data_IF_313501794974
#
_entry.id   IF_313501794974
#
_cell.length_a   1.000
_cell.length_b   1.000
_cell.length_c   1.000
_cell.angle_alpha   90.00
_cell.angle_beta   90.00
_cell.angle_gamma   90.00
#
_symmetry.space_group_name_H-M   'P 1'
#
loop_
_entity.id
_entity.type
_entity.pdbx_description
1 polymer ?
#
# COMPACT_ATOMS: atom_id res chain seq x y z
N UNK A 1 -29.36 43.54 -34.95
CA UNK A 1 -30.78 42.75 -34.05
C UNK A 1 -30.36 41.22 -35.05
N UNK A 2 -30.11 40.59 -34.22
CA UNK A 2 -30.09 39.98 -32.72
C UNK A 2 -31.45 38.95 -33.11
N UNK A 3 -31.18 37.48 -33.22
CA UNK A 3 -31.66 36.23 -32.17
C UNK A 3 -30.67 35.44 -32.66
N UNK A 4 -29.85 35.31 -31.18
CA UNK A 4 -28.91 34.11 -31.15
C UNK A 4 -29.66 33.09 -30.42
N UNK A 5 -30.45 32.05 -30.81
CA UNK A 5 -31.33 30.51 -30.59
C UNK A 5 -30.30 29.61 -29.67
N UNK A 6 -29.86 30.30 -28.91
CA UNK A 6 -29.39 29.35 -27.67
C UNK A 6 -28.64 27.65 -27.88
N UNK A 7 -27.60 28.20 -27.76
CA UNK A 7 -26.54 26.82 -27.71
C UNK A 7 -26.99 25.36 -26.97
N UNK A 8 -27.38 24.56 -27.25
CA UNK A 8 -27.76 23.04 -26.38
C UNK A 8 -26.07 22.94 -25.74
N UNK A 9 -25.88 23.28 -24.76
CA UNK A 9 -24.71 23.07 -23.79
C UNK A 9 -25.11 22.24 -23.19
N UNK A 10 -25.03 20.60 -23.25
CA UNK A 10 -24.69 19.19 -22.50
C UNK A 10 -23.54 20.08 -21.57
N UNK A 11 -24.22 19.69 -20.38
CA UNK A 11 -23.11 19.16 -18.84
C UNK A 11 -23.62 18.18 -19.11
N UNK A 12 -23.00 16.73 -19.54
CA UNK A 12 -23.76 15.66 -19.16
C UNK A 12 -22.57 15.31 -18.03
N UNK A 13 -23.25 15.43 -16.86
CA UNK A 13 -23.01 15.09 -15.04
C UNK A 13 -22.49 13.56 -15.94
N UNK A 14 -20.99 13.74 -15.69
CA UNK A 14 -20.19 12.20 -15.89
C UNK A 14 -20.59 11.55 -14.86
N UNK A 15 -21.55 10.54 -14.94
CA UNK A 15 -21.94 9.20 -13.85
C UNK A 15 -21.04 8.48 -13.29
N UNK A 16 -20.63 8.36 -12.20
CA UNK A 16 -19.55 7.67 -11.45
C UNK A 16 -19.75 6.28 -11.90
N UNK A 17 -18.73 5.19 -12.67
CA UNK A 17 -19.33 4.09 -12.64
C UNK A 17 -18.84 3.21 -11.45
N UNK A 18 -19.81 2.86 -10.63
CA UNK A 18 -19.81 2.19 -9.35
C UNK A 18 -19.51 1.14 -9.67
N UNK A 19 -19.90 0.17 -10.49
CA UNK A 19 -19.18 -0.89 -11.14
C UNK A 19 -17.20 -1.52 -11.20
N UNK A 20 -17.26 -0.07 -12.14
CA UNK A 20 -15.70 -0.69 -12.09
C UNK A 20 -15.01 -0.09 -10.78
N UNK A 21 -15.65 1.06 -10.22
CA UNK A 21 -14.80 1.36 -8.85
C UNK A 21 -15.11 -0.01 -8.03
N UNK A 22 -16.31 -0.59 -7.67
CA UNK A 22 -16.29 -1.58 -7.02
C UNK A 22 -15.08 -2.61 -7.08
N UNK A 23 -14.54 -3.21 -8.69
CA UNK A 23 -13.52 -4.06 -8.76
C UNK A 23 -12.26 -3.50 -8.51
N UNK A 24 -12.07 -2.59 -8.68
CA UNK A 24 -11.00 -1.53 -8.34
C UNK A 24 -10.45 -1.41 -7.51
N UNK A 25 -11.58 -1.38 -6.30
CA UNK A 25 -11.25 -1.35 -4.80
C UNK A 25 -11.41 -2.55 -4.04
N UNK A 26 -11.86 -3.13 -4.47
CA UNK A 26 -11.54 -4.99 -5.11
C UNK A 26 -10.19 -5.62 -4.62
N UNK A 27 -9.39 -5.12 -5.84
CA UNK A 27 -8.35 -5.45 -5.97
C UNK A 27 -7.64 -5.16 -5.00
N UNK A 28 -7.50 -3.87 -4.75
CA UNK A 28 -6.58 -3.10 -3.85
C UNK A 28 -6.60 -3.79 -2.58
N UNK A 29 -7.62 -4.44 -1.98
CA UNK A 29 -8.52 -4.97 -0.63
C UNK A 29 -7.14 -6.41 -0.84
N UNK A 30 -7.60 -7.30 -1.93
CA UNK A 30 -6.58 -8.14 -2.56
C UNK A 30 -5.03 -8.15 -2.50
N UNK A 31 -4.64 -7.12 -3.17
CA UNK A 31 -3.18 -6.87 -2.74
C UNK A 31 -2.74 -6.50 -1.48
N UNK A 32 -3.16 -5.82 -0.94
CA UNK A 32 -3.35 -5.64 0.57
C UNK A 32 -2.96 -6.72 1.17
N UNK A 33 -3.62 -7.97 1.45
CA UNK A 33 -3.84 -8.90 1.69
C UNK A 33 -2.17 -9.79 1.26
N UNK A 34 -1.64 -9.85 0.12
CA UNK A 34 -0.39 -10.05 -0.34
C UNK A 34 0.67 -9.39 0.20
N UNK A 35 0.61 -7.70 0.46
CA UNK A 35 1.50 -7.30 1.00
C UNK A 35 1.38 -7.66 2.59
N UNK A 36 0.51 -8.08 3.44
CA UNK A 36 0.71 -8.42 4.58
C UNK A 36 2.01 -9.31 4.73
N UNK A 37 1.32 -10.52 3.72
CA UNK A 37 2.07 -11.81 3.91
C UNK A 37 3.83 -11.62 3.46
N UNK A 38 3.34 -11.01 2.43
CA UNK A 38 5.33 -9.82 2.11
C UNK A 38 6.34 -9.52 3.61
N UNK A 39 5.15 -8.47 4.16
CA UNK A 39 5.96 -7.70 4.65
C UNK A 39 6.09 -8.90 6.11
N UNK A 40 4.86 -9.58 6.21
CA UNK A 40 5.37 -10.96 7.65
C UNK A 40 6.91 -11.95 7.16
N UNK A 41 6.57 -12.13 5.95
CA UNK A 41 8.27 -12.60 5.53
C UNK A 41 9.20 -11.51 5.23
N UNK A 42 9.37 -10.38 5.15
CA UNK A 42 10.41 -9.42 5.18
C UNK A 42 11.00 -9.68 6.56
N UNK A 43 9.67 -9.84 8.00
CA UNK A 43 10.38 -9.38 9.28
C UNK A 43 10.75 -11.00 9.29
N UNK A 44 10.26 -11.96 9.15
CA UNK A 44 10.88 -13.43 9.44
C UNK A 44 12.30 -13.29 8.58
N UNK A 45 12.66 -12.77 7.20
CA UNK A 45 14.08 -12.77 6.57
C UNK A 45 15.25 -12.17 7.78
N UNK A 46 14.61 -10.86 8.07
CA UNK A 46 15.72 -10.08 9.08
C UNK A 46 15.69 -10.76 10.36
N UNK A 47 14.78 -11.28 11.03
CA UNK A 47 15.44 -12.17 12.11
C UNK A 47 16.33 -13.57 12.04
N UNK A 48 16.24 -13.96 11.24
CA UNK A 48 16.82 -15.17 10.85
C UNK A 48 18.67 -14.67 10.10
N UNK A 49 18.50 -13.46 9.57
CA UNK A 49 20.14 -13.28 9.10
C UNK A 49 20.74 -12.48 10.45
N UNK A 50 19.89 -12.00 11.28
CA UNK A 50 20.34 -11.13 12.43
C UNK A 50 21.11 -11.64 13.30
N UNK A 51 21.10 -12.76 13.38
CA UNK A 51 22.36 -13.20 14.76
C UNK A 51 23.72 -13.25 13.76
N UNK A 52 23.59 -13.54 12.88
CA UNK A 52 25.44 -13.28 12.41
C UNK A 52 25.62 -11.79 12.15
N UNK A 53 24.86 -10.59 12.68
CA UNK A 53 25.22 -9.12 12.37
C UNK A 53 25.82 -8.59 14.03
N UNK A 54 27.11 -8.14 13.64
CA UNK A 54 27.96 -8.72 14.74
C UNK A 54 28.97 -6.80 15.12
N UNK A 55 28.95 -6.07 14.25
CA UNK A 55 28.78 -4.61 14.06
C UNK A 55 27.71 -4.01 14.14
N UNK A 56 28.25 -3.10 15.28
CA UNK A 56 27.34 -1.77 15.79
C UNK A 56 26.46 -0.96 15.00
N UNK A 57 27.02 -0.28 13.77
CA UNK A 57 26.81 0.52 12.75
C UNK A 57 25.34 -0.39 11.95
N UNK A 58 25.66 -1.50 12.08
CA UNK A 58 24.52 -2.41 11.19
C UNK A 58 23.78 -2.64 12.46
N UNK A 59 23.75 -2.97 13.49
CA UNK A 59 22.19 -3.00 14.44
C UNK A 59 21.64 -1.64 14.69
N UNK A 60 22.19 -0.54 14.37
CA UNK A 60 21.46 0.59 14.47
C UNK A 60 20.72 1.03 13.46
N UNK A 61 21.27 0.33 12.09
CA UNK A 61 20.55 0.08 10.59
C UNK A 61 19.09 -0.66 10.67
N UNK A 62 19.44 -1.86 11.14
CA UNK A 62 18.52 -2.66 11.50
C UNK A 62 17.47 -2.25 12.52
N UNK A 63 17.64 -1.96 13.34
CA UNK A 63 16.46 -1.35 14.36
C UNK A 63 15.86 -0.34 13.81
N UNK A 64 16.26 0.40 13.11
CA UNK A 64 15.51 1.41 11.83
C UNK A 64 14.99 0.24 10.95
N UNK A 65 15.14 -0.90 10.33
CA UNK A 65 14.28 -1.34 9.12
C UNK A 65 12.80 -2.04 10.30
N UNK A 66 13.22 -2.77 11.28
CA UNK A 66 12.46 -3.07 11.86
C UNK A 66 11.67 -2.55 12.24
N UNK A 67 11.72 -1.22 12.51
CA UNK A 67 10.60 0.00 12.95
C UNK A 67 10.05 0.52 11.92
N UNK A 68 10.90 0.35 10.73
CA UNK A 68 9.70 0.83 9.35
C UNK A 68 9.03 -0.41 9.22
N UNK A 69 9.24 -1.59 9.03
CA UNK A 69 8.04 -2.80 8.76
C UNK A 69 7.31 -3.11 10.09
N UNK A 70 8.01 -2.75 11.11
CA UNK A 70 6.21 -2.44 11.88
C UNK A 70 5.69 -1.56 11.73
N UNK A 71 5.81 -0.73 11.16
CA UNK A 71 5.18 0.94 11.12
C UNK A 71 4.07 0.12 9.47
N UNK A 72 4.73 -0.26 8.37
CA UNK A 72 4.28 -1.09 7.18
C UNK A 72 3.10 -1.94 7.74
N UNK A 73 3.19 -2.94 8.88
CA UNK A 73 2.56 -3.99 8.70
C UNK A 73 1.37 -3.24 9.71
N UNK A 74 1.23 -2.08 10.47
CA UNK A 74 0.57 -1.62 10.86
C UNK A 74 -0.80 -0.55 9.78
N UNK A 75 0.28 0.66 9.13
CA UNK A 75 -0.57 0.64 7.93
C UNK A 75 -1.34 0.03 7.06
N UNK A 76 -0.53 -1.12 6.71
CA UNK A 76 -1.43 -2.73 6.07
C UNK A 76 -2.64 -2.89 6.31
N UNK A 77 -2.54 -2.91 7.63
CA UNK A 77 -3.67 -3.43 8.47
C UNK A 77 -4.86 -2.02 8.03
N UNK A 78 -4.57 -0.97 8.69
CA UNK A 78 -5.39 0.28 8.78
C UNK A 78 -5.97 0.27 7.14
N UNK A 79 -5.07 0.76 6.17
CA UNK A 79 -5.46 0.42 4.93
C UNK A 79 -6.35 -0.85 4.32
N UNK A 80 -6.23 -2.00 4.73
CA UNK A 80 -7.06 -3.01 4.63
C UNK A 80 -8.62 -2.78 5.14
N UNK A 81 -9.13 -2.35 6.56
CA UNK A 81 -9.86 -2.02 6.74
C UNK A 81 -10.45 -1.21 6.35
N UNK A 82 -9.68 0.31 6.27
CA UNK A 82 -10.34 1.55 5.38
C UNK A 82 -10.56 0.98 3.86
N UNK A 83 -10.59 0.18 3.33
CA UNK A 83 -10.23 -0.10 2.15
C UNK A 83 -11.59 -1.48 1.63
N UNK A 84 -11.89 -2.10 2.97
CA UNK A 84 -13.16 -2.55 3.51
C UNK A 84 -14.41 -2.27 3.41
N UNK A 85 -13.95 -1.11 4.42
CA UNK A 85 -15.47 -0.60 4.85
C UNK A 85 -15.56 1.08 3.10
N UNK A 86 -15.04 1.14 2.44
CA UNK A 86 -15.06 2.27 0.97
C UNK A 86 -15.78 1.26 0.03
N UNK A 87 -14.96 -0.66 -0.38
CA UNK A 87 -16.05 -1.39 -0.57
C UNK A 87 -17.40 -1.69 -0.15
N UNK A 88 -17.67 -1.30 1.44
CA UNK A 88 -19.12 -1.67 1.23
C UNK A 88 -20.13 0.04 1.34
N UNK A 89 -19.51 1.01 1.14
CA UNK A 89 -20.02 2.18 0.42
C UNK A 89 -20.18 2.06 -0.99
N UNK A 90 -19.29 1.66 -1.53
CA UNK A 90 -19.35 1.00 -3.06
C UNK A 90 -21.06 0.07 -3.61
N UNK A 91 -20.69 -0.76 -2.50
CA UNK A 91 -22.38 -1.43 -2.58
C UNK A 91 -23.40 -0.91 -2.08
N UNK A 92 -22.93 -0.35 -1.42
CA UNK A 92 -24.87 0.84 -1.11
C UNK A 92 -24.96 1.13 -2.16
N UNK A 93 -24.28 2.21 -2.72
CA UNK A 93 -24.01 2.82 -4.23
C UNK A 93 -24.73 2.36 -5.22
N UNK A 94 -24.03 0.75 -5.14
CA UNK A 94 -25.00 -0.17 -6.14
C UNK A 94 -25.87 -0.69 -6.01
N UNK A 95 -26.55 -0.85 -4.75
CA UNK A 95 -27.60 -1.05 -4.40
C UNK A 95 -28.97 -0.24 -4.50
N UNK A 96 -28.16 1.31 -4.88
CA UNK A 96 -29.31 2.27 -4.53
C UNK A 96 -29.69 2.85 -3.02
N UNK A 97 -28.93 2.65 -2.12
CA UNK A 97 -29.14 2.77 -0.57
C UNK A 97 -27.46 3.82 -0.42
N UNK A 98 -26.92 4.42 -0.86
CA UNK A 98 -25.78 5.01 -0.59
C UNK A 98 -26.36 6.21 0.07
N UNK A 99 -25.89 6.86 1.29
CA UNK A 99 -26.49 7.97 2.26
C UNK A 99 -25.21 8.83 1.75
N UNK A 100 -24.59 9.17 1.70
CA UNK A 100 -23.33 10.28 1.33
C UNK A 100 -23.26 10.83 -0.20
N UNK A 101 -22.98 11.74 -0.24
CA UNK A 101 -23.22 12.79 -1.67
C UNK A 101 -21.91 12.04 -2.25
N UNK A 102 -22.59 12.02 -3.62
CA UNK A 102 -21.15 11.65 -4.60
C UNK A 102 -19.78 12.57 -4.82
N UNK A 103 -20.01 14.15 -4.28
CA UNK A 103 -18.67 14.60 -3.88
C UNK A 103 -18.24 14.04 -2.84
N UNK A 104 -18.51 13.60 -1.75
CA UNK A 104 -17.99 13.30 -0.42
C UNK A 104 -17.53 11.93 -0.56
N UNK A 105 -18.39 10.72 -1.18
CA UNK A 105 -17.43 9.84 -2.15
C UNK A 105 -16.38 9.93 -2.63
N UNK A 106 -16.39 10.77 -3.66
CA UNK A 106 -15.02 10.83 -4.52
C UNK A 106 -13.72 11.78 -3.88
N UNK A 107 -14.00 12.55 -2.88
CA UNK A 107 -12.87 12.50 -2.02
C UNK A 107 -12.71 12.21 -1.16
N UNK A 108 -13.29 11.05 -0.91
CA UNK A 108 -12.80 9.64 0.43
C UNK A 108 -12.04 8.52 -1.10
N UNK A 109 -12.34 8.62 -1.97
CA UNK A 109 -12.16 7.87 -2.78
C UNK A 109 -10.28 8.29 -3.26
N UNK A 110 -10.38 9.31 -3.54
CA UNK A 110 -9.23 9.92 -3.29
C UNK A 110 -8.21 9.95 -2.54
N UNK A 111 -8.85 10.38 -1.31
CA UNK A 111 -7.76 10.03 -0.21
C UNK A 111 -7.15 8.39 0.06
N UNK A 112 -7.55 7.88 -0.13
CA UNK A 112 -7.32 6.11 -0.28
C UNK A 112 -6.86 5.87 -0.87
N UNK A 113 -6.66 6.81 -2.54
CA UNK A 113 -6.15 6.08 -3.80
C UNK A 113 -4.61 6.66 -3.30
N UNK A 114 -4.45 7.90 -2.74
CA UNK A 114 -3.11 8.45 -2.32
C UNK A 114 -2.36 7.55 -1.40
N UNK A 115 -3.64 6.83 -0.49
CA UNK A 115 -2.63 6.26 1.14
C UNK A 115 -2.54 4.78 0.44
N UNK A 116 -2.96 4.07 -0.62
CA UNK A 116 -2.57 3.16 -1.33
C UNK A 116 -1.50 3.49 -1.81
N UNK A 117 -1.31 4.31 -2.94
CA UNK A 117 0.05 4.79 -3.88
C UNK A 117 1.29 5.30 -2.51
N UNK A 118 1.12 5.87 -1.69
CA UNK A 118 2.34 5.99 -0.50
C UNK A 118 2.56 4.74 0.13
N UNK A 119 1.47 4.18 0.41
CA UNK A 119 2.35 2.54 0.99
C UNK A 119 3.01 1.77 0.31
N UNK A 120 1.93 1.71 -0.98
CA UNK A 120 2.94 0.91 -1.70
C UNK A 120 4.65 0.97 -2.08
N UNK A 121 4.55 1.93 -2.11
CA UNK A 121 6.08 3.43 -2.20
C UNK A 121 6.62 2.78 -1.13
N UNK A 122 6.66 3.09 0.07
CA UNK A 122 6.38 2.85 1.29
C UNK A 122 7.35 1.38 1.35
N UNK A 123 6.35 0.19 1.31
CA UNK A 123 6.17 -0.93 1.21
C UNK A 123 7.70 -1.38 0.32
N UNK A 124 8.25 -0.39 -0.93
CA UNK A 124 8.79 -1.08 -2.02
C UNK A 124 10.41 -0.85 -1.63
N UNK A 125 10.24 0.60 -0.71
CA UNK A 125 11.67 1.08 -0.11
C UNK A 125 11.81 0.22 0.81
N UNK A 126 11.14 0.02 1.53
CA UNK A 126 11.08 -0.97 2.64
C UNK A 126 11.79 -2.37 2.41
N UNK A 127 10.96 -3.58 1.66
CA UNK A 127 11.83 -4.48 0.59
C UNK A 127 13.11 -4.12 0.18
N UNK A 128 13.63 -3.30 -0.04
CA UNK A 128 15.10 -2.92 -1.08
C UNK A 128 16.20 -2.85 0.41
N UNK A 129 15.85 -2.14 1.51
CA UNK A 129 16.31 -2.02 2.45
C UNK A 129 16.74 -3.09 3.26
N UNK A 130 15.83 -4.19 3.16
CA UNK A 130 15.74 -5.70 3.80
C UNK A 130 16.65 -6.31 2.63
N UNK A 131 16.42 -6.56 1.45
CA UNK A 131 17.03 -7.24 0.85
C UNK A 131 19.15 -6.75 0.95
N UNK A 132 18.94 -5.33 1.35
CA UNK A 132 20.50 -4.91 0.97
C UNK A 132 21.02 -5.24 2.06
N UNK A 133 20.15 -5.50 3.10
CA UNK A 133 20.73 -5.79 4.69
C UNK A 133 21.44 -7.48 4.51
N UNK A 134 20.25 -8.37 3.81
CA UNK A 134 20.31 -9.77 4.27
C UNK A 134 21.41 -10.16 3.27
N UNK A 135 21.35 -9.53 1.90
CA UNK A 135 22.75 -9.64 0.67
C UNK A 135 23.73 -9.40 1.69
N UNK A 136 24.02 -8.50 2.28
CA UNK A 136 25.34 -7.53 2.77
C UNK A 136 25.66 -8.82 3.82
N UNK A 137 24.72 -9.42 5.09
CA UNK A 137 25.15 -10.80 5.84
C UNK A 137 25.46 -11.62 5.12
N UNK A 138 24.67 -12.52 3.89
CA UNK A 138 25.72 -13.07 3.31
C UNK A 138 26.77 -13.03 2.71
N UNK A 139 27.16 -12.14 2.37
CA UNK A 139 28.62 -12.07 0.96
C UNK A 139 29.38 -12.05 1.92
N UNK A 140 29.30 -11.38 3.42
CA UNK A 140 30.47 -11.43 4.56
C UNK A 140 30.09 -13.12 5.36
N UNK A 141 29.23 -13.22 5.47
CA UNK A 141 29.48 -15.20 5.63
C UNK A 141 30.50 -15.79 5.15
N UNK A 142 30.34 -15.34 3.27
CA UNK A 142 31.23 -16.40 2.82
C UNK A 142 31.91 -16.36 2.83
N UNK A 143 32.45 -14.84 3.14
CA UNK A 143 33.93 -14.34 2.82
C UNK A 143 34.77 -15.10 4.13
N UNK A 144 33.93 -14.83 5.51
CA UNK A 144 34.31 -15.87 6.54
C UNK A 144 34.64 -17.34 6.32
N UNK A 145 33.97 -17.64 5.93
CA UNK A 145 33.91 -19.15 5.24
C UNK A 145 35.12 -19.46 4.10
N UNK A 146 35.37 -18.62 3.84
CA UNK A 146 36.43 -18.60 2.74
C UNK A 146 38.29 -18.34 3.09
N UNK A 147 38.34 -17.75 4.57
CA UNK A 147 39.50 -17.37 5.24
C UNK A 147 39.43 -17.87 6.54
N UNK A 148 38.24 -18.68 6.48
CA UNK A 148 38.86 -20.12 7.49
C UNK A 148 39.09 -21.40 7.02
N UNK A 149 39.17 -21.42 5.77
CA UNK A 149 39.37 -22.85 5.07
C UNK A 149 40.73 -22.28 4.53
#
# INVERSE_FOLDING_TARGET
>A
MGNSGLTSNTSEERKTNWQELYILVKHWRSDLEFYKDDIRFLQQLIEKYLIWITKKENLDRVAGIRKKEHDLAISCYELHQNTTDHLGVIADFLEGKGRISESEFLSRHGKLETSMSDFVKDFRESRKEVFKVTEYVMDSEELQNILDS
#
